data_IF_092928200136
#
_entry.id   IF_092928200136
#
_cell.length_a   1.000
_cell.length_b   1.000
_cell.length_c   1.000
_cell.angle_alpha   90.00
_cell.angle_beta   90.00
_cell.angle_gamma   90.00
#
_symmetry.space_group_name_H-M   'P 1'
#
loop_
_entity.id
_entity.type
_entity.pdbx_description
1 polymer ?
#
# COMPACT_ATOMS: atom_id res chain seq x y z
N UNK A 1 -9.29 -25.52 4.62
CA UNK A 1 -9.11 -24.65 3.68
C UNK A 1 -9.15 -23.03 4.00
N UNK A 2 -9.68 -22.74 5.23
CA UNK A 2 -9.70 -21.20 5.66
C UNK A 2 -7.93 -20.52 5.41
N UNK A 3 -7.35 -21.16 6.18
CA UNK A 3 -6.15 -20.63 6.48
C UNK A 3 -5.19 -20.61 4.88
N UNK A 4 -5.60 -21.44 3.79
CA UNK A 4 -5.00 -21.26 2.77
C UNK A 4 -5.45 -20.48 2.25
N UNK A 5 -6.37 -20.46 2.04
CA UNK A 5 -7.23 -18.82 1.46
C UNK A 5 -7.18 -17.19 1.86
N UNK A 6 -6.35 -17.45 3.49
CA UNK A 6 -5.84 -16.79 4.35
C UNK A 6 -4.81 -15.82 4.22
N UNK A 7 -3.63 -17.18 3.56
CA UNK A 7 -2.49 -16.67 2.87
C UNK A 7 -2.53 -16.29 1.71
N UNK A 8 -3.56 -16.61 0.79
CA UNK A 8 -3.30 -16.06 -0.58
C UNK A 8 -3.91 -14.74 -0.33
N UNK A 9 -5.28 -14.41 0.27
CA UNK A 9 -5.71 -13.42 0.55
C UNK A 9 -4.46 -12.37 0.67
N UNK A 10 -3.88 -12.79 2.21
CA UNK A 10 -2.42 -11.52 2.70
C UNK A 10 -1.52 -11.18 1.78
N UNK A 11 -0.97 -12.52 1.07
CA UNK A 11 0.09 -12.43 0.29
C UNK A 11 -0.06 -11.45 -0.79
N UNK A 12 -1.46 -12.00 -1.72
CA UNK A 12 -1.85 -10.83 -2.79
C UNK A 12 -2.16 -9.22 -2.66
N UNK A 13 -2.85 -8.98 -1.02
CA UNK A 13 -2.61 -7.80 -0.75
C UNK A 13 -1.31 -7.05 -0.27
N UNK A 14 -0.38 -7.94 -0.15
CA UNK A 14 1.23 -7.43 0.15
C UNK A 14 1.94 -7.18 -0.91
N UNK A 15 1.48 -7.77 -2.16
CA UNK A 15 1.98 -8.01 -3.39
C UNK A 15 1.47 -6.38 -3.97
N UNK A 16 0.34 -6.45 -3.61
CA UNK A 16 -0.54 -4.79 -4.39
C UNK A 16 -0.20 -4.06 -3.75
N UNK A 17 -0.14 -4.03 -2.11
CA UNK A 17 0.68 -3.12 -1.57
C UNK A 17 2.36 -2.35 -1.69
N UNK A 18 2.99 -3.47 -2.05
CA UNK A 18 4.45 -3.41 -1.87
C UNK A 18 4.48 -2.78 -3.31
N UNK A 19 3.84 -3.12 -4.65
CA UNK A 19 4.16 -2.60 -6.02
C UNK A 19 3.84 -1.73 -6.01
N UNK A 20 2.24 -0.89 -5.46
CA UNK A 20 1.85 0.76 -5.26
C UNK A 20 2.82 1.75 -4.61
N UNK A 21 3.49 1.28 -3.42
CA UNK A 21 3.70 2.28 -2.60
C UNK A 21 5.26 2.33 -2.96
N UNK A 22 6.11 0.72 -4.05
CA UNK A 22 7.30 1.04 -4.62
C UNK A 22 7.07 2.45 -5.68
N UNK A 23 6.32 2.04 -6.32
CA UNK A 23 5.70 3.15 -7.65
C UNK A 23 6.00 4.73 -6.93
N UNK A 24 5.03 4.64 -5.91
CA UNK A 24 4.65 5.85 -5.68
C UNK A 24 5.62 6.86 -4.94
N UNK A 25 6.21 6.32 -3.77
CA UNK A 25 7.48 6.67 -3.53
C UNK A 25 8.89 7.26 -4.06
N UNK A 26 9.04 6.29 -5.06
CA UNK A 26 10.61 6.35 -5.98
C UNK A 26 9.91 7.21 -6.75
N UNK A 27 8.77 7.87 -7.55
CA UNK A 27 8.40 8.58 -8.08
C UNK A 27 7.88 10.36 -7.10
N UNK A 28 7.77 10.22 -6.14
CA UNK A 28 8.12 10.96 -4.83
C UNK A 28 9.53 11.63 -4.26
N UNK A 29 10.17 10.65 -4.71
CA UNK A 29 12.21 10.51 -4.25
C UNK A 29 12.56 11.11 -5.79
N UNK A 30 11.89 11.04 -6.89
CA UNK A 30 12.84 11.91 -8.07
C UNK A 30 12.22 13.25 -8.49
N UNK A 31 10.84 13.36 -7.47
CA UNK A 31 10.23 14.77 -7.59
C UNK A 31 10.81 15.56 -6.56
N UNK A 32 11.00 15.16 -5.41
CA UNK A 32 11.42 15.76 -4.23
C UNK A 32 13.03 16.01 -4.65
N UNK A 33 14.17 15.15 -5.41
CA UNK A 33 15.08 15.40 -5.77
C UNK A 33 15.28 16.35 -6.79
N UNK A 34 14.64 16.91 -7.75
CA UNK A 34 14.22 18.05 -8.57
C UNK A 34 13.93 18.87 -7.97
N UNK A 35 13.24 19.20 -7.02
CA UNK A 35 12.21 20.29 -6.77
C UNK A 35 12.11 20.17 -5.22
N UNK A 36 13.44 20.33 -4.42
CA UNK A 36 13.34 20.35 -3.24
C UNK A 36 12.34 21.63 -2.31
N UNK A 37 12.21 22.66 -2.82
CA UNK A 37 11.69 23.81 -2.58
C UNK A 37 10.11 23.08 -2.47
N UNK A 38 9.42 22.02 -2.78
CA UNK A 38 8.06 21.94 -3.32
C UNK A 38 7.93 20.13 -2.31
N UNK A 39 8.83 20.18 -1.55
CA UNK A 39 8.81 19.02 -0.66
C UNK A 39 7.72 18.77 0.82
N UNK A 40 7.46 19.99 1.30
CA UNK A 40 6.20 19.89 1.94
C UNK A 40 4.89 19.23 1.34
N UNK A 41 4.85 19.95 -0.39
CA UNK A 41 3.47 19.43 -1.12
C UNK A 41 3.72 17.97 -1.29
N UNK A 42 4.81 18.14 -1.83
CA UNK A 42 5.09 16.78 -2.36
C UNK A 42 4.68 15.35 -1.34
N UNK A 43 5.31 15.75 -0.10
CA UNK A 43 4.71 14.63 1.10
C UNK A 43 3.44 14.59 0.97
N UNK A 44 3.16 16.01 1.26
CA UNK A 44 1.13 15.64 1.66
C UNK A 44 0.62 14.80 0.58
N UNK A 45 0.86 15.14 -0.92
CA UNK A 45 0.40 14.29 -1.96
C UNK A 45 0.40 12.34 -1.78
N UNK A 46 2.02 12.46 -1.58
CA UNK A 46 2.43 10.82 -1.12
C UNK A 46 1.72 10.35 -0.32
N UNK A 47 1.16 11.08 1.11
CA UNK A 47 0.77 10.73 2.46
C UNK A 47 -0.84 10.39 2.18
N UNK A 48 -1.48 11.11 1.22
CA UNK A 48 -3.14 11.08 0.48
C UNK A 48 -2.59 9.60 -0.43
N UNK A 49 -2.11 9.57 -1.21
CA UNK A 49 -2.03 8.64 -2.34
C UNK A 49 -1.75 7.40 -1.43
N UNK A 50 -1.04 7.04 -0.51
CA UNK A 50 -0.14 6.01 0.41
C UNK A 50 -1.46 6.02 1.04
N UNK A 51 -2.26 6.38 1.31
CA UNK A 51 -3.74 6.22 2.15
C UNK A 51 -5.11 5.22 0.97
N UNK A 52 -4.72 6.11 -0.25
CA UNK A 52 -5.57 5.36 -0.95
C UNK A 52 -4.96 3.86 -1.40
N UNK A 53 -3.64 4.14 -1.88
CA UNK A 53 -3.18 2.36 -2.11
C UNK A 53 -3.45 1.79 -1.06
N UNK A 54 -3.33 1.85 0.27
CA UNK A 54 -3.41 0.88 1.15
C UNK A 54 -4.90 0.64 1.61
N UNK A 55 -6.44 1.34 1.09
CA UNK A 55 -7.45 1.16 1.20
C UNK A 55 -7.84 -0.62 0.85
N UNK A 56 -7.60 -0.74 0.10
CA UNK A 56 -7.95 -2.00 -0.66
C UNK A 56 -6.86 -3.33 0.03
N UNK A 57 -5.63 -3.30 0.91
CA UNK A 57 -4.64 -4.00 1.03
C UNK A 57 -5.08 -4.56 2.79
N UNK A 58 -5.20 -3.41 3.01
CA UNK A 58 -5.63 -3.46 4.30
C UNK A 58 -7.20 -3.87 4.57
N UNK A 59 -8.46 -3.87 3.93
CA UNK A 59 -9.64 -4.45 4.06
C UNK A 59 -9.30 -6.25 3.24
N UNK A 60 -8.41 -6.38 2.92
CA UNK A 60 -8.36 -7.57 2.49
C UNK A 60 -7.76 -8.35 3.56
N UNK A 61 -6.01 -7.54 3.93
CA UNK A 61 -5.55 -8.43 5.39
C UNK A 61 -6.99 -8.95 6.75
N UNK A 62 -7.67 -7.84 6.91
CA UNK A 62 -9.02 -8.03 7.33
C UNK A 62 -9.78 -9.11 7.26
N UNK A 63 -9.99 -9.18 6.08
CA UNK A 63 -10.84 -10.64 5.86
C UNK A 63 -10.27 -12.11 5.43
N UNK A 64 -9.17 -11.99 5.71
CA UNK A 64 -7.78 -12.58 5.53
C UNK A 64 -7.87 -13.11 6.99
N UNK A 65 -7.82 -12.37 8.03
CA UNK A 65 -8.11 -12.43 9.58
C UNK A 65 -9.30 -13.58 9.78
N UNK A 66 -10.50 -13.00 9.18
CA UNK A 66 -11.76 -13.58 9.40
C UNK A 66 -11.62 -14.80 9.01
N UNK A 67 -11.40 -15.06 7.70
CA UNK A 67 -10.68 -16.78 6.93
C UNK A 67 -9.70 -17.22 7.32
N UNK A 68 -8.97 -16.83 8.72
CA UNK A 68 -8.33 -17.88 9.17
C UNK A 68 -8.73 -18.56 10.58
N UNK A 69 -10.04 -17.70 11.30
CA UNK A 69 -10.42 -17.75 12.60
C UNK A 69 -12.00 -19.03 12.46
N UNK A 70 -12.17 -19.15 11.17
CA UNK A 70 -13.23 -20.37 10.28
C UNK A 70 -12.57 -21.46 9.89
#
# INVERSE_FOLDING_TARGET
MGLLGAGIAAGLAALGAGLGNGLLFSKYMDASARQPELEPTFKSSALLMFALVEALPILAIVLAFILSTK
#
